data_IF_457563247461
#
_entry.id   IF_457563247461
#
_cell.length_a   1.000
_cell.length_b   1.000
_cell.length_c   1.000
_cell.angle_alpha   90.00
_cell.angle_beta   90.00
_cell.angle_gamma   90.00
#
_symmetry.space_group_name_H-M   'P 1'
#
loop_
_entity.id
_entity.type
_entity.pdbx_description
1 polymer ?
#
# COMPACT_ATOMS: atom_id res chain seq x y z
N UNK A 1 -13.70 4.41 -22.04
CA UNK A 1 -12.55 4.71 -21.34
C UNK A 1 -12.07 3.38 -20.72
N UNK A 2 -11.18 2.81 -20.67
CA UNK A 2 -10.78 1.73 -19.95
C UNK A 2 -10.61 2.00 -18.37
N UNK A 3 -11.78 1.60 -18.02
CA UNK A 3 -11.42 1.09 -16.52
C UNK A 3 -10.04 0.46 -16.06
N UNK A 4 -9.34 1.30 -15.52
CA UNK A 4 -7.76 0.47 -14.91
C UNK A 4 -8.33 -0.86 -14.15
N UNK A 5 -8.00 -2.12 -13.66
CA UNK A 5 -8.49 -2.55 -12.51
C UNK A 5 -7.01 -2.71 -12.15
N UNK A 6 -7.42 -2.62 -10.50
CA UNK A 6 -5.86 -3.40 -9.75
C UNK A 6 -6.64 -4.29 -8.92
N UNK A 7 -5.60 -5.37 -8.70
CA UNK A 7 -6.14 -6.58 -8.16
C UNK A 7 -5.64 -7.05 -6.72
N UNK A 8 -6.08 -6.83 -5.86
CA UNK A 8 -5.23 -7.14 -4.36
C UNK A 8 -5.81 -8.60 -4.17
N UNK A 9 -4.64 -9.25 -3.68
CA UNK A 9 -4.28 -10.52 -3.11
C UNK A 9 -4.05 -10.30 -1.92
N UNK A 10 -4.67 -10.76 -1.28
CA UNK A 10 -4.26 -11.24 0.09
C UNK A 10 -3.57 -12.70 0.84
N UNK A 11 -2.44 -13.01 1.06
CA UNK A 11 -1.88 -14.11 1.74
C UNK A 11 -2.68 -14.36 2.96
N UNK A 12 -2.88 -16.41 3.33
CA UNK A 12 -3.48 -16.56 4.52
C UNK A 12 -3.13 -16.16 5.67
N UNK A 13 -1.53 -15.53 5.64
CA UNK A 13 -1.06 -14.89 6.91
C UNK A 13 -1.60 -13.41 7.27
N UNK A 14 -1.30 -12.64 5.80
CA UNK A 14 -2.41 -11.22 5.91
C UNK A 14 -3.96 -11.21 6.75
N UNK A 15 -4.35 -11.95 6.19
CA UNK A 15 -5.65 -12.66 6.55
C UNK A 15 -6.18 -12.94 7.98
N UNK A 16 -5.34 -13.87 8.50
CA UNK A 16 -5.25 -13.87 10.17
C UNK A 16 -4.32 -12.95 11.24
N UNK A 17 -4.03 -11.83 10.41
CA UNK A 17 -3.46 -10.63 11.81
C UNK A 17 -4.48 -9.88 11.12
N UNK A 18 -5.00 -9.57 9.77
CA UNK A 18 -5.86 -8.61 9.56
C UNK A 18 -7.29 -8.41 10.73
N UNK A 19 -7.25 -10.15 11.27
CA UNK A 19 -8.81 -10.24 11.72
C UNK A 19 -8.34 -9.85 13.47
N UNK A 20 -7.11 -9.80 13.65
CA UNK A 20 -7.17 -8.99 15.04
C UNK A 20 -6.82 -7.49 15.27
N UNK A 21 -6.60 -6.85 13.79
CA UNK A 21 -6.59 -5.18 13.74
C UNK A 21 -7.68 -4.56 12.99
N UNK A 22 -8.30 -5.20 12.52
CA UNK A 22 -9.38 -4.50 11.67
C UNK A 22 -11.04 -5.40 11.15
N UNK A 23 -11.82 -4.19 11.71
CA UNK A 23 -12.95 -5.07 10.93
C UNK A 23 -12.67 -5.40 9.35
N UNK A 24 -13.89 -6.57 9.03
CA UNK A 24 -14.24 -6.52 7.37
C UNK A 24 -14.46 -5.26 6.65
N UNK A 25 -15.16 -4.41 7.21
CA UNK A 25 -15.43 -3.08 6.45
C UNK A 25 -14.16 -2.67 6.59
N UNK A 26 -12.61 -2.29 7.60
CA UNK A 26 -11.93 -1.29 7.64
C UNK A 26 -10.98 -1.97 6.82
N UNK A 27 -10.77 -3.42 6.39
CA UNK A 27 -9.99 -3.78 5.67
C UNK A 27 -10.79 -3.68 4.36
N UNK A 28 -11.54 -3.98 4.19
CA UNK A 28 -12.28 -3.35 3.06
C UNK A 28 -11.90 -2.25 2.31
N UNK A 29 -11.95 -1.05 2.77
CA UNK A 29 -11.44 -0.11 2.75
C UNK A 29 -9.77 0.52 2.76
N UNK A 30 -9.42 -0.33 3.20
CA UNK A 30 -7.59 -0.27 3.48
C UNK A 30 -7.35 -0.88 1.84
N UNK A 31 -8.16 -1.87 1.33
CA UNK A 31 -8.56 -2.37 0.05
C UNK A 31 -8.25 -1.93 -1.29
N UNK A 32 -9.66 -0.70 -0.96
CA UNK A 32 -9.79 -0.25 -1.62
C UNK A 32 -9.04 0.89 -2.02
N UNK A 33 -8.54 1.84 -0.51
CA UNK A 33 -7.38 2.74 -0.33
C UNK A 33 -6.22 1.94 -1.26
N UNK A 34 -5.73 1.30 -0.90
CA UNK A 34 -4.28 0.33 -1.34
C UNK A 34 -4.08 0.71 -3.00
N UNK A 35 -5.19 0.17 -3.43
CA UNK A 35 -5.14 -0.11 -5.05
C UNK A 35 -5.12 0.93 -5.38
N UNK A 36 -6.02 1.98 -5.01
CA UNK A 36 -5.64 3.66 -5.87
C UNK A 36 -4.62 3.89 -5.55
N UNK A 37 -3.80 3.36 -4.34
CA UNK A 37 -2.14 4.44 -4.46
C UNK A 37 -0.87 3.18 -3.88
N UNK A 38 -0.76 2.29 -5.21
CA UNK A 38 0.09 0.98 -5.58
C UNK A 38 1.44 1.21 -4.94
N UNK A 39 1.68 2.96 -4.46
CA UNK A 39 2.88 3.07 -4.07
C UNK A 39 3.53 3.80 -2.90
N UNK A 40 2.24 3.94 -2.28
CA UNK A 40 2.34 4.21 -1.04
C UNK A 40 3.42 3.97 0.17
N UNK A 41 4.13 4.45 0.71
CA UNK A 41 4.53 3.93 2.46
C UNK A 41 6.19 3.37 1.74
N UNK A 42 6.93 3.39 2.41
CA UNK A 42 8.69 3.40 1.99
C UNK A 42 9.05 2.02 1.56
N UNK A 43 9.40 2.01 0.49
CA UNK A 43 10.79 0.69 0.13
C UNK A 43 11.07 0.24 1.57
N UNK A 44 11.44 -1.36 1.93
CA UNK A 44 11.59 -1.88 2.53
C UNK A 44 13.02 -2.19 2.13
N UNK A 45 14.20 -1.85 2.74
CA UNK A 45 15.52 -1.85 2.30
C UNK A 45 15.95 -3.55 1.95
N UNK A 46 16.66 -4.16 1.61
CA UNK A 46 16.73 -5.96 1.69
C UNK A 46 15.83 -6.39 1.30
N UNK A 47 14.73 -6.01 0.99
CA UNK A 47 13.33 -6.60 0.84
C UNK A 47 12.79 -7.06 -0.76
N UNK A 48 13.69 -6.57 -2.04
CA UNK A 48 13.69 -7.05 -2.70
C UNK A 48 12.48 -6.20 -3.37
N UNK A 49 11.69 -4.57 -3.11
CA UNK A 49 10.58 -4.14 -3.38
C UNK A 49 9.62 -4.29 -2.36
N UNK A 50 9.19 -4.87 -1.35
CA UNK A 50 8.10 -4.42 -0.51
C UNK A 50 8.11 -3.36 0.21
N UNK A 51 6.97 -3.27 0.29
CA UNK A 51 6.85 -1.58 0.76
C UNK A 51 6.14 -1.47 2.42
N UNK A 52 6.30 -0.81 2.68
CA UNK A 52 5.57 -0.56 4.40
C UNK A 52 4.92 0.71 4.66
N UNK A 53 3.59 0.43 4.47
CA UNK A 53 2.36 1.90 4.59
C UNK A 53 1.97 1.99 6.32
N UNK A 54 2.03 2.86 6.50
CA UNK A 54 1.20 3.44 7.42
C UNK A 54 -0.36 4.11 7.37
N UNK A 55 -1.48 2.93 7.97
CA UNK A 55 -2.88 3.32 7.43
C UNK A 55 -3.74 3.59 8.74
N UNK A 56 -4.03 4.78 8.48
CA UNK A 56 -5.38 4.90 9.61
C UNK A 56 -6.13 5.83 9.16
N UNK A 57 -7.58 4.77 9.22
CA UNK A 57 -8.42 5.46 8.86
C UNK A 57 -8.91 7.22 9.37
N UNK A 58 -9.29 8.19 8.73
CA UNK A 58 -9.53 9.59 9.23
C UNK A 58 -10.67 9.51 10.32
N UNK A 59 -10.22 11.03 11.01
CA UNK A 59 -11.09 10.74 12.02
C UNK A 59 -11.55 9.84 13.19
N UNK A 60 -11.18 9.07 13.16
CA UNK A 60 -11.44 7.55 14.15
C UNK A 60 -9.80 7.55 15.36
N UNK A 61 -9.89 7.71 16.46
CA UNK A 61 -8.60 7.53 17.72
C UNK A 61 -8.05 6.79 17.55
N UNK A 62 -7.04 6.63 18.56
CA UNK A 62 -5.86 5.87 18.69
C UNK A 62 -5.74 4.08 18.51
N UNK A 63 -7.20 3.51 18.45
CA UNK A 63 -7.38 2.54 17.90
C UNK A 63 -7.12 2.13 16.42
N UNK A 64 -7.23 3.14 15.22
CA UNK A 64 -7.16 3.13 13.91
C UNK A 64 -5.82 2.89 12.86
N UNK A 65 -4.89 2.94 13.78
CA UNK A 65 -3.46 3.22 13.53
C UNK A 65 -2.55 1.42 12.87
N UNK A 66 -2.44 0.87 11.57
CA UNK A 66 -1.89 -0.04 11.49
C UNK A 66 -0.82 0.13 10.55
N UNK A 67 -0.20 -0.72 10.31
CA UNK A 67 1.10 -1.14 9.12
C UNK A 67 1.09 -2.27 8.39
N UNK A 68 0.86 -1.95 7.18
CA UNK A 68 0.92 -3.25 6.37
C UNK A 68 2.02 -2.90 6.09
N UNK A 69 2.59 -4.69 5.70
CA UNK A 69 3.82 -4.90 4.43
C UNK A 69 3.49 -5.24 3.34
N UNK A 70 3.20 -4.75 2.22
CA UNK A 70 2.86 -5.66 0.91
C UNK A 70 4.20 -5.25 -0.31
N UNK A 71 3.41 -6.18 -1.60
CA UNK A 71 4.47 -5.47 -2.45
C UNK A 71 3.69 -5.69 -3.89
N UNK A 72 4.08 -4.47 -4.48
CA UNK A 72 3.38 -4.38 -6.01
C UNK A 72 4.01 -4.84 -6.83
N UNK A 73 3.41 -5.44 -7.69
CA UNK A 73 3.66 -6.19 -9.11
C UNK A 73 3.55 -5.28 -10.11
N UNK A 74 4.52 -5.33 -11.28
CA UNK A 74 4.54 -3.90 -12.19
C UNK A 74 3.07 -4.35 -13.23
N UNK A 75 2.29 -5.18 -12.62
CA UNK A 75 1.32 -5.59 -13.90
C UNK A 75 0.17 -5.25 -12.91
N UNK A 76 0.07 -4.46 -12.43
CA UNK A 76 -1.06 -4.06 -10.85
C UNK A 76 -1.44 -4.65 -9.82
N UNK A 77 -0.92 -6.48 -9.63
CA UNK A 77 -1.28 -6.64 -8.97
C UNK A 77 -0.66 -6.19 -7.58
N UNK A 78 -1.61 -6.35 -6.18
CA UNK A 78 -0.76 -5.79 -4.65
C UNK A 78 -1.21 -7.18 -3.99
N UNK A 79 -0.08 -7.24 -3.57
CA UNK A 79 -0.09 -8.82 -2.35
C UNK A 79 0.14 -8.18 -1.40
N UNK A 80 -0.75 -8.10 -0.17
CA UNK A 80 -0.87 -7.84 1.11
C UNK A 80 -0.09 -9.01 1.70
N UNK A 81 0.82 -8.72 2.50
CA UNK A 81 1.66 -9.66 3.29
C UNK A 81 1.55 -9.99 4.66
N UNK A 82 1.45 -8.72 5.71
CA UNK A 82 1.27 -8.80 7.03
C UNK A 82 0.72 -7.42 7.14
N UNK A 83 -0.19 -7.35 8.42
CA UNK A 83 -0.88 -6.53 9.05
C UNK A 83 -0.05 -5.86 10.68
N UNK A 84 -0.06 -5.45 11.08
CA UNK A 84 0.08 -4.72 12.58
C UNK A 84 -0.24 -4.13 13.26
N UNK A 85 -1.12 -3.63 14.48
CA UNK A 85 -1.22 -2.43 14.95
C UNK A 85 0.44 -1.99 15.98
N UNK A 86 -0.01 -1.30 15.93
CA UNK A 86 0.82 0.21 16.88
C UNK A 86 1.75 -0.23 18.10
N UNK A 87 0.95 -0.64 18.29
CA UNK A 87 1.59 -1.17 20.22
C UNK A 87 2.28 -2.20 20.17
N UNK A 88 2.49 -2.92 18.64
CA UNK A 88 3.72 -4.31 18.28
C UNK A 88 4.73 -3.61 17.94
N UNK A 89 4.94 -2.36 17.69
CA UNK A 89 6.06 -1.19 16.73
C UNK A 89 7.43 -1.15 17.51
N UNK A 90 7.00 -1.30 18.65
CA UNK A 90 8.68 -1.48 19.56
C UNK A 90 9.45 -2.72 19.10
N UNK A 91 8.88 -3.56 18.21
CA UNK A 91 9.87 -4.42 17.78
C UNK A 91 10.38 -4.95 16.49
N UNK A 92 9.84 -3.75 15.60
CA UNK A 92 10.34 -3.51 14.25
C UNK A 92 11.06 -2.80 14.52
N UNK A 93 11.84 -2.87 15.38
CA UNK A 93 13.54 -1.93 15.82
C UNK A 93 14.60 -2.35 14.94
N UNK A 94 14.66 -1.89 13.62
CA UNK A 94 15.80 -1.88 12.64
C UNK A 94 16.75 -2.79 13.38
N UNK A 95 17.17 -4.18 13.56
CA UNK A 95 17.83 -5.45 13.59
C UNK A 95 17.28 -6.14 12.85
N UNK A 96 16.73 -5.59 11.20
CA UNK A 96 16.46 -7.13 10.24
C UNK A 96 17.16 -7.09 9.48
N UNK A 97 18.71 -5.97 9.20
CA UNK A 97 19.40 -5.76 8.10
C UNK A 97 21.06 -5.76 7.90
N UNK A 98 21.40 -6.09 9.44
CA UNK A 98 22.69 -5.73 9.54
C UNK A 98 23.60 -6.66 10.51
N UNK A 99 23.15 -8.63 9.64
CA UNK A 99 24.60 -9.11 10.43
C UNK A 99 23.78 -10.31 9.29
N UNK A 100 24.99 -10.40 7.84
CA UNK A 100 25.68 -11.24 7.31
C UNK A 100 27.57 -11.50 7.79
N UNK A 101 27.52 -10.39 8.55
CA UNK A 101 28.99 -10.60 9.38
C UNK A 101 29.57 -9.84 10.79
N UNK A 102 29.94 -10.87 11.57
CA UNK A 102 30.85 -9.96 12.59
C UNK A 102 29.51 -10.07 14.05
N UNK A 103 30.57 -10.18 14.85
CA UNK A 103 30.44 -11.06 16.19
C UNK A 103 30.41 -10.49 17.45
N UNK A 104 29.74 -10.93 18.04
CA UNK A 104 29.38 -10.33 19.71
C UNK A 104 28.31 -9.28 19.74
N UNK A 105 27.85 -8.66 21.06
CA UNK A 105 27.53 -9.51 22.44
C UNK A 105 26.56 -9.20 22.99
N UNK A 106 25.75 -10.15 23.55
CA UNK A 106 25.20 -10.18 24.88
C UNK A 106 23.34 -9.88 24.77
N UNK A 107 22.08 -10.67 24.71
CA UNK A 107 21.43 -10.86 25.68
C UNK A 107 20.16 -9.81 25.39
N UNK A 108 19.73 -9.85 24.21
CA UNK A 108 18.36 -9.78 24.35
C UNK A 108 17.73 -11.02 23.78
N UNK A 109 16.87 -12.16 24.05
CA UNK A 109 16.54 -12.71 23.55
C UNK A 109 15.61 -12.03 21.86
N UNK A 110 15.65 -12.77 20.50
CA UNK A 110 14.17 -12.49 19.88
C UNK A 110 13.72 -12.64 20.55
N UNK A 111 12.49 -12.16 21.34
CA UNK A 111 10.97 -12.54 21.50
C UNK A 111 10.72 -13.64 21.00
N UNK A 112 9.88 -14.72 21.21
CA UNK A 112 9.70 -15.52 20.36
C UNK A 112 8.47 -14.99 19.86
N UNK A 113 7.84 -14.51 19.91
CA UNK A 113 6.92 -13.01 19.29
C UNK A 113 7.84 -12.31 17.72
N UNK A 114 9.00 -12.23 17.86
CA UNK A 114 9.44 -11.72 16.57
C UNK A 114 9.77 -12.63 15.85
N UNK A 115 10.08 -13.94 16.37
CA UNK A 115 10.64 -14.90 15.49
C UNK A 115 9.30 -15.43 14.89
N UNK A 116 8.50 -15.30 15.43
CA UNK A 116 6.74 -16.23 14.89
C UNK A 116 6.48 -14.84 13.81
N UNK A 117 6.97 -13.81 13.99
CA UNK A 117 6.52 -12.41 13.14
C UNK A 117 6.89 -13.03 11.76
N UNK A 118 8.65 -13.31 11.78
CA UNK A 118 9.50 -13.18 10.71
C UNK A 118 9.23 -14.24 10.10
N UNK A 119 8.68 -15.41 10.81
CA UNK A 119 8.57 -16.47 9.98
C UNK A 119 7.47 -16.59 9.48
N UNK A 120 5.99 -15.82 9.61
CA UNK A 120 4.63 -15.82 9.15
C UNK A 120 5.23 -15.05 8.04
N UNK A 121 5.69 -13.55 8.04
CA UNK A 121 6.31 -12.28 7.24
C UNK A 121 6.79 -13.39 5.75
N UNK A 122 7.76 -14.23 6.10
CA UNK A 122 8.22 -15.30 5.13
C UNK A 122 7.48 -16.02 4.43
N UNK A 123 6.43 -16.52 5.29
CA UNK A 123 5.29 -18.07 4.35
C UNK A 123 4.39 -16.91 4.09
N UNK A 124 4.28 -15.51 4.27
CA UNK A 124 3.28 -14.59 3.22
C UNK A 124 4.31 -14.48 2.24
N UNK A 125 5.06 -14.21 2.00
CA UNK A 125 6.16 -14.18 0.69
C UNK A 125 6.45 -15.44 -0.16
N UNK A 126 6.12 -16.60 0.51
CA UNK A 126 6.36 -17.80 -0.11
C UNK A 126 5.03 -18.21 -1.15
N UNK A 127 3.88 -17.29 -0.52
CA UNK A 127 2.57 -17.60 -0.93
C UNK A 127 2.73 -16.59 -2.08
N UNK A 128 2.96 -15.39 -2.04
CA UNK A 128 3.16 -14.47 -2.88
C UNK A 128 3.82 -15.62 -3.74
N UNK A 129 5.12 -15.54 -3.91
CA UNK A 129 5.92 -16.45 -4.95
C UNK A 129 5.40 -17.42 -5.40
N UNK A 130 4.09 -18.41 -4.78
CA UNK A 130 3.91 -19.42 -5.53
C UNK A 130 2.34 -19.14 -6.01
N UNK A 131 2.24 -17.78 -5.91
CA UNK A 131 0.88 -17.51 -6.90
C UNK A 131 -0.94 -17.82 -5.60
N UNK A 132 0.10 -18.11 -4.70
CA UNK A 132 -1.29 -18.66 -3.74
C UNK A 132 -1.92 -17.59 -2.82
N UNK A 133 -2.71 -17.13 -3.62
CA UNK A 133 -3.74 -15.70 -2.93
C UNK A 133 -5.02 -16.72 -2.38
N UNK A 134 -5.16 -16.46 -0.50
CA UNK A 134 -6.50 -16.29 0.11
C UNK A 134 -7.18 -15.75 -0.21
N UNK A 135 -7.40 -14.34 -0.54
CA UNK A 135 -8.21 -13.83 -1.10
C UNK A 135 -7.59 -13.17 -2.43
N UNK A 136 -8.68 -12.68 -2.95
CA UNK A 136 -8.16 -11.60 -4.36
C UNK A 136 -9.68 -10.73 -4.74
N UNK A 137 -8.98 -9.98 -4.75
CA UNK A 137 -10.25 -8.39 -4.62
C UNK A 137 -9.79 -7.90 -6.01
N UNK A 138 -10.72 -7.27 -7.29
CA UNK A 138 -10.79 -6.66 -7.99
C UNK A 138 -11.46 -5.37 -8.05
N UNK A 139 -9.84 -4.37 -7.59
CA UNK A 139 -11.04 -2.90 -7.43
C UNK A 139 -10.66 -2.00 -8.61
N UNK A 140 -12.30 -1.63 -9.01
CA UNK A 140 -12.13 -0.48 -10.29
C UNK A 140 -11.10 0.61 -9.94
N UNK A 141 -10.26 1.41 -10.61
CA UNK A 141 -9.90 3.13 -10.18
C UNK A 141 -10.59 3.58 -10.72
N UNK A 142 -11.38 4.81 -9.91
CA UNK A 142 -11.96 5.97 -10.70
C UNK A 142 -10.34 6.69 -11.35
N UNK A 143 -11.46 7.25 -12.56
CA UNK A 143 -10.33 7.91 -13.41
C UNK A 143 -9.11 8.70 -13.02
N UNK A 144 -9.38 9.45 -11.84
CA UNK A 144 -8.36 10.19 -10.91
C UNK A 144 -7.08 9.47 -10.49
N UNK A 145 -7.72 8.87 -9.58
CA UNK A 145 -6.71 7.08 -9.44
C UNK A 145 -5.76 6.62 -10.22
N UNK A 146 -6.47 6.30 -11.42
CA UNK A 146 -6.04 5.67 -12.68
C UNK A 146 -4.87 6.72 -13.23
N UNK A 147 -5.29 7.75 -13.62
CA UNK A 147 -4.25 8.54 -14.24
C UNK A 147 -3.41 8.94 -13.01
N UNK A 148 -3.65 9.03 -11.93
CA UNK A 148 -2.53 9.48 -10.85
C UNK A 148 -1.31 8.40 -11.36
N UNK A 149 -1.77 7.01 -11.31
CA UNK A 149 -1.12 5.85 -10.91
C UNK A 149 -0.40 5.64 -12.31
N UNK A 150 -0.80 5.55 -13.42
CA UNK A 150 0.11 5.64 -14.56
C UNK A 150 1.33 6.76 -14.36
N UNK A 151 1.15 8.33 -14.04
CA UNK A 151 1.94 9.31 -14.11
C UNK A 151 2.94 8.71 -12.81
N UNK A 152 2.65 7.83 -12.06
CA UNK A 152 3.81 7.49 -11.26
C UNK A 152 4.07 8.40 -10.56
N UNK A 153 2.91 9.83 -10.13
CA UNK A 153 3.38 11.31 -8.83
C UNK A 153 2.31 10.13 -7.51
N UNK A 154 3.21 11.58 -6.55
CA UNK A 154 2.52 11.35 -5.33
C UNK A 154 1.11 12.25 -5.91
N UNK A 155 0.18 11.97 -4.74
CA UNK A 155 -1.18 12.72 -4.85
C UNK A 155 -0.53 14.25 -4.67
N UNK A 156 0.41 14.65 -3.79
CA UNK A 156 0.59 16.08 -3.51
C UNK A 156 1.58 16.36 -5.15
N UNK A 157 2.17 16.18 -5.40
CA UNK A 157 3.03 16.32 -7.21
C UNK A 157 1.63 16.36 -8.38
N UNK A 158 0.86 15.48 -7.96
CA UNK A 158 -0.05 15.51 -8.98
C UNK A 158 -1.29 16.66 -8.97
N UNK A 159 -1.76 17.00 -7.57
CA UNK A 159 -2.69 17.76 -7.35
C UNK A 159 -2.28 19.19 -7.34
N UNK A 160 -0.76 19.03 -7.39
CA UNK A 160 0.03 20.73 -7.93
C UNK A 160 -0.08 20.84 -9.49
N UNK A 161 0.51 19.58 -10.27
CA UNK A 161 -0.09 19.77 -11.56
C UNK A 161 -1.18 19.71 -11.98
N UNK A 162 -2.18 19.35 -11.59
CA UNK A 162 -3.69 19.72 -11.92
C UNK A 162 -3.89 20.99 -11.47
N UNK A 163 -3.52 21.83 -10.73
CA UNK A 163 -3.94 23.00 -9.81
C UNK A 163 -4.65 23.02 -9.30
N UNK A 164 -5.09 21.87 -8.00
CA UNK A 164 -6.09 21.95 -7.15
C UNK A 164 -5.58 21.55 -5.94
N UNK A 165 -6.18 20.98 -4.59
CA UNK A 165 -6.26 20.70 -3.84
C UNK A 165 -5.74 19.20 -3.27
N UNK A 166 -4.75 18.84 -3.11
CA UNK A 166 -4.70 17.24 -2.78
C UNK A 166 -5.96 16.94 -1.96
N UNK A 167 -6.89 17.37 -1.15
CA UNK A 167 -7.91 17.41 -0.63
C UNK A 167 -8.82 16.89 -1.50
N UNK A 168 -9.28 18.12 -2.69
CA UNK A 168 -10.06 17.59 -3.72
C UNK A 168 -9.62 17.01 -4.43
N UNK A 169 -8.40 16.53 -4.96
CA UNK A 169 -7.75 15.35 -5.95
C UNK A 169 -8.15 14.14 -4.70
N UNK A 170 -7.73 13.99 -3.26
CA UNK A 170 -8.15 12.92 -2.72
C UNK A 170 -10.12 12.17 -2.73
N UNK A 171 -10.85 13.93 -2.62
CA UNK A 171 -12.51 13.04 -3.24
C UNK A 171 -12.67 12.87 -4.65
N UNK A 172 -11.67 13.09 -5.34
CA UNK A 172 -12.11 12.41 -6.73
C UNK A 172 -11.47 11.00 -6.53
N UNK A 173 -10.46 10.73 -6.30
CA UNK A 173 -9.52 9.25 -6.33
C UNK A 173 -10.65 8.24 -5.52
N UNK A 174 -11.23 8.71 -4.48
CA UNK A 174 -11.98 8.26 -3.68
C UNK A 174 -13.64 8.00 -3.75
N UNK A 175 -13.86 8.78 -4.94
CA UNK A 175 -15.21 8.99 -5.23
C UNK A 175 -16.18 9.57 -4.83
N UNK A 176 -15.93 10.50 -3.72
CA UNK A 176 -16.59 11.28 -3.13
C UNK A 176 -17.19 12.63 -4.13
N UNK A 177 -16.17 13.07 -4.82
CA UNK A 177 -16.98 14.03 -5.77
C UNK A 177 -16.38 13.71 -7.44
N UNK A 178 -17.15 13.75 -7.98
CA UNK A 178 -16.79 14.13 -9.52
C UNK A 178 -16.05 15.23 -9.73
N UNK A 179 -14.82 14.96 -10.70
CA UNK A 179 -13.97 16.02 -11.55
C UNK A 179 -14.95 17.10 -12.34
N UNK A 180 -14.68 18.34 -12.31
CA UNK A 180 -14.86 18.85 -13.41
C UNK A 180 -14.87 18.48 -14.85
N UNK A 181 -15.50 19.17 -16.38
CA UNK A 181 -15.61 19.02 -17.70
C UNK A 181 -13.78 19.09 -17.91
N UNK A 182 -13.24 19.89 -17.52
CA UNK A 182 -12.19 20.44 -18.01
C UNK A 182 -11.38 19.53 -17.00
N UNK A 183 -11.40 19.20 -15.56
CA UNK A 183 -10.42 18.22 -14.63
C UNK A 183 -10.88 16.45 -15.97
N UNK A 184 -11.63 16.26 -15.94
CA UNK A 184 -11.62 14.63 -16.75
C UNK A 184 -11.04 14.90 -17.69
N UNK A 185 -10.79 15.81 -18.38
CA UNK A 185 -10.29 16.40 -19.77
C UNK A 185 -8.45 15.82 -19.68
N UNK A 186 -8.21 16.71 -18.49
CA UNK A 186 -6.75 16.97 -17.98
C UNK A 186 -6.24 15.31 -17.41
N UNK A 187 -7.56 14.58 -16.78
CA UNK A 187 -7.14 13.22 -16.50
C UNK A 187 -6.87 12.53 -17.44
N UNK A 188 -7.72 12.66 -18.51
CA UNK A 188 -7.47 11.77 -19.71
C UNK A 188 -6.24 11.39 -20.21
N UNK A 189 -5.59 13.09 -20.39
CA UNK A 189 -4.17 13.38 -21.20
C UNK A 189 -3.17 12.82 -19.87
N UNK A 190 -3.56 13.01 -18.48
CA UNK A 190 -2.66 11.92 -17.98
C UNK A 190 -2.63 10.51 -18.42
N UNK A 191 -3.39 10.26 -18.01
CA UNK A 191 -3.73 8.76 -18.54
C UNK A 191 -3.16 8.11 -20.22
N UNK A 192 -3.40 8.67 -20.76
CA UNK A 192 -2.60 8.60 -21.96
C UNK A 192 -1.31 8.76 -22.46
N UNK A 193 -0.92 10.24 -21.97
CA UNK A 193 0.59 10.58 -22.07
C UNK A 193 1.34 10.89 -20.84
N UNK A 194 1.22 9.80 -19.84
CA UNK A 194 2.35 9.60 -18.71
C UNK A 194 3.76 10.64 -18.84
N UNK A 195 3.88 10.18 -19.77
CA UNK A 195 5.58 10.25 -20.14
C UNK A 195 6.15 12.30 -20.47
N UNK A 196 4.56 12.72 -20.83
CA UNK A 196 4.86 14.31 -21.49
C UNK A 196 4.25 14.50 -20.12
N UNK A 197 3.32 14.54 -19.24
CA UNK A 197 3.00 15.05 -18.27
C UNK A 197 3.97 14.68 -17.04
N UNK A 198 4.86 13.68 -17.23
CA UNK A 198 6.16 14.03 -16.01
C UNK A 198 7.23 14.77 -16.16
N UNK A 199 7.31 15.57 -17.80
CA UNK A 199 8.00 16.46 -18.37
C UNK A 199 7.56 17.91 -17.62
N UNK A 200 6.26 17.65 -17.49
CA UNK A 200 6.36 19.40 -17.74
C UNK A 200 6.13 19.86 -15.90
N UNK A 201 6.47 19.39 -15.53
CA UNK A 201 6.72 19.45 -13.79
C UNK A 201 8.56 19.28 -13.37
#
# INVERSE_FOLDING_TARGET
MITTMHTVSETEIFQKYAEGVWLEAERVEFINWIAANPLAGDVVPGSNGCRKVRWSRSGRGRRGGARVIYFNELEGRIWLLIVYAKANSTTCRLHFWHNLNTRWNMAKPIDAEMEQFQNDLLASVRQMKAGKAARTTVVALTPAADARAKVGMSQSEFAALLGVSVRTLQDWEQGRREPSGAAKTLLRIAARTPEAVRLAV
#
